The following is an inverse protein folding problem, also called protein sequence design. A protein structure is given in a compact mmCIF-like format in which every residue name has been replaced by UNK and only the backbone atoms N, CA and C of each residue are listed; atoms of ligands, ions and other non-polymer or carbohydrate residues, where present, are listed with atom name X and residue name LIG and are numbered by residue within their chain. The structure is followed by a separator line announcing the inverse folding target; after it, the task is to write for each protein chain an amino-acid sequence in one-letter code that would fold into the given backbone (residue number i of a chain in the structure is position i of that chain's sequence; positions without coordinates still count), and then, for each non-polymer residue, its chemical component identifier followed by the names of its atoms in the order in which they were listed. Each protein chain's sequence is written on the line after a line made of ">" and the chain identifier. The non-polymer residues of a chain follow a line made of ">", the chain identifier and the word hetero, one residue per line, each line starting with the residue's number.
data_IF_848502260256
#
_entry.id   IF_848502260256
#
_cell.length_a   1.000
_cell.length_b   1.000
_cell.length_c   1.000
_cell.angle_alpha   90.00
_cell.angle_beta   90.00
_cell.angle_gamma   90.00
#
_symmetry.space_group_name_H-M   'P 1'
#
loop_
_entity.id
_entity.type
_entity.pdbx_description
1 polymer ?
#
# COMPACT_ATOMS: atom_id res chain seq x y z
N UNK A 1 19.90 -12.53 -6.31
CA UNK A 1 18.77 -12.07 -7.02
C UNK A 1 18.46 -11.29 -7.20
N UNK A 2 17.07 -10.73 -7.92
CA UNK A 2 17.59 -9.59 -8.86
C UNK A 2 16.27 -8.96 -7.63
N UNK A 3 16.82 -7.09 -7.22
CA UNK A 3 15.57 -6.47 -6.44
C UNK A 3 14.49 -6.22 -7.11
N UNK A 4 13.50 -6.06 -7.12
CA UNK A 4 12.30 -5.33 -7.10
C UNK A 4 12.02 -4.46 -8.46
N UNK A 5 11.79 -4.29 -9.47
CA UNK A 5 11.49 -3.25 -10.24
C UNK A 5 10.88 -2.43 -10.40
N UNK A 6 10.88 -1.30 -10.83
CA UNK A 6 9.80 -0.25 -10.94
C UNK A 6 8.57 -0.59 -11.85
N UNK A 7 7.35 -0.42 -11.56
CA UNK A 7 6.12 -0.63 -12.10
C UNK A 7 5.05 -0.27 -10.73
N UNK A 8 3.74 -0.99 -12.07
CA UNK A 8 2.32 -0.95 -10.65
C UNK A 8 1.92 -2.00 -10.32
N UNK A 9 2.12 -2.50 -9.21
CA UNK A 9 1.44 -3.71 -8.64
C UNK A 9 0.32 -3.80 -7.81
N UNK A 10 -0.29 -5.17 -7.92
CA UNK A 10 -1.53 -5.50 -7.14
C UNK A 10 -0.57 -6.46 -5.61
N UNK A 11 -0.97 -5.53 -4.65
CA UNK A 11 -0.41 -6.35 -3.49
C UNK A 11 -1.41 -7.21 -3.01
N UNK A 12 -0.78 -8.24 -2.72
CA UNK A 12 -1.36 -9.36 -1.75
C UNK A 12 -1.10 -9.83 -0.55
N UNK A 13 -1.80 -10.13 0.32
CA UNK A 13 -1.48 -10.29 1.64
C UNK A 13 -1.03 -12.27 1.41
N UNK A 14 0.05 -12.61 2.03
CA UNK A 14 -0.21 -14.46 2.54
C UNK A 14 -0.85 -14.64 3.38
N UNK A 15 -0.76 -13.37 4.27
CA UNK A 15 -1.82 -14.35 5.09
C UNK A 15 -3.23 -14.70 5.24
N UNK A 16 -3.59 -14.39 3.91
CA UNK A 16 -4.86 -14.52 3.30
C UNK A 16 -4.82 -15.81 2.63
N UNK A 17 -3.96 -16.56 2.91
CA UNK A 17 -3.63 -18.20 2.28
C UNK A 17 -4.62 -18.52 3.15
N UNK A 18 -5.31 -18.47 4.52
CA UNK A 18 -5.88 -19.74 5.12
C UNK A 18 -7.00 -19.61 5.40
N UNK A 19 -8.17 -18.01 5.07
CA UNK A 19 -9.03 -17.83 4.60
C UNK A 19 -9.47 -17.25 3.70
N UNK A 20 -10.87 -17.97 2.95
CA UNK A 20 -11.85 -17.72 2.42
C UNK A 20 -11.48 -16.78 0.91
N UNK A 21 -10.55 -16.60 0.44
CA UNK A 21 -10.17 -16.16 -0.79
C UNK A 21 -8.62 -15.00 -0.78
N UNK A 22 -8.14 -14.57 -1.74
CA UNK A 22 -7.19 -14.05 -1.64
C UNK A 22 -7.36 -12.21 -1.51
N UNK A 23 -6.76 -11.71 -0.29
CA UNK A 23 -6.77 -10.57 0.26
C UNK A 23 -6.10 -9.82 -0.27
N UNK A 24 -5.76 -8.40 -0.65
CA UNK A 24 -4.83 -7.52 -1.06
C UNK A 24 -5.19 -6.50 -0.70
N UNK A 25 -4.28 -5.43 -0.98
CA UNK A 25 -4.09 -3.93 -0.47
C UNK A 25 -5.05 -3.37 -0.83
N UNK A 26 -6.05 -2.46 -0.26
CA UNK A 26 -7.10 -2.21 -0.31
C UNK A 26 -7.82 -0.79 0.40
N UNK A 27 -8.35 0.08 0.06
CA UNK A 27 -8.99 0.82 1.07
C UNK A 27 -11.02 0.79 1.80
N UNK A 28 -11.61 1.21 2.63
CA UNK A 28 -12.59 0.91 2.63
C UNK A 28 -13.60 1.83 1.48
N UNK A 29 -14.15 1.09 0.60
CA UNK A 29 -15.44 1.94 0.09
C UNK A 29 -16.24 2.83 0.81
N UNK A 30 -16.67 2.59 2.21
CA UNK A 30 -17.33 3.44 2.93
C UNK A 30 -16.65 4.87 3.49
N UNK A 31 -15.51 4.56 3.49
CA UNK A 31 -14.62 5.86 4.00
C UNK A 31 -14.71 6.60 2.48
N UNK A 32 -14.32 6.09 1.15
CA UNK A 32 -14.09 6.21 -0.17
C UNK A 32 -15.42 7.16 -0.30
N UNK A 33 -17.07 6.52 0.50
CA UNK A 33 -18.34 7.24 -0.30
C UNK A 33 -18.42 8.31 1.07
N UNK A 34 -17.83 8.80 2.30
CA UNK A 34 -18.29 9.49 2.71
C UNK A 34 -17.19 10.72 2.51
N UNK A 35 -16.18 10.79 1.57
CA UNK A 35 -15.50 11.62 0.95
C UNK A 35 -15.93 12.12 -0.43
N UNK A 36 -16.37 13.70 -0.04
CA UNK A 36 -17.43 14.45 -0.92
C UNK A 36 -16.94 14.91 -2.12
N UNK A 37 -15.29 14.31 -2.03
CA UNK A 37 -14.64 14.89 -3.35
C UNK A 37 -14.04 13.98 -4.54
N UNK A 38 -14.35 12.45 -3.71
CA UNK A 38 -13.94 11.16 -4.52
C UNK A 38 -12.81 10.83 -4.49
N UNK A 39 -11.49 11.98 -4.23
CA UNK A 39 -10.12 11.75 -3.89
C UNK A 39 -10.17 11.10 -2.66
N UNK A 40 -8.96 10.23 -2.41
CA UNK A 40 -8.36 9.90 -1.37
C UNK A 40 -8.26 10.36 -0.48
N UNK A 41 -8.32 10.92 0.76
CA UNK A 41 -7.59 11.99 1.76
C UNK A 41 -6.32 11.56 2.49
N UNK A 42 -5.76 12.29 2.55
CA UNK A 42 -4.46 12.14 3.79
C UNK A 42 -4.55 11.38 4.95
N UNK A 43 -4.89 10.26 5.90
CA UNK A 43 -4.68 9.83 6.70
C UNK A 43 -5.92 8.51 6.63
N UNK A 44 -6.44 8.66 5.54
CA UNK A 44 -7.11 7.61 5.26
C UNK A 44 -6.34 5.85 5.74
N UNK A 45 -7.09 4.67 6.41
CA UNK A 45 -6.54 3.94 6.53
C UNK A 45 -6.35 2.82 5.32
N UNK A 46 -5.00 2.17 5.32
CA UNK A 46 -4.84 1.11 4.60
C UNK A 46 -5.07 -0.16 5.25
N UNK A 47 -6.15 -0.75 4.16
CA UNK A 47 -7.01 -2.71 4.44
C UNK A 47 -6.38 -3.40 4.17
N UNK A 48 -6.90 -4.49 4.45
CA UNK A 48 -7.10 -5.88 3.42
C UNK A 48 -8.21 -6.13 3.37
N UNK A 49 -8.25 -5.93 1.69
CA UNK A 49 -9.65 -5.78 1.21
C UNK A 49 -9.62 -6.92 -0.06
N UNK A 50 -10.89 -7.17 -0.80
CA UNK A 50 -11.04 -8.29 -1.41
C UNK A 50 -10.37 -7.90 -3.05
N UNK A 51 -10.36 -8.30 -4.12
CA UNK A 51 -9.98 -8.06 -5.08
C UNK A 51 -10.73 -6.07 -5.43
N UNK A 52 -12.05 -6.41 -5.50
CA UNK A 52 -12.64 -5.43 -6.03
C UNK A 52 -12.24 -4.17 -5.55
N UNK A 53 -11.93 -3.70 -3.97
CA UNK A 53 -11.70 -2.98 -3.13
C UNK A 53 -9.81 -2.68 -3.45
N UNK A 54 -9.77 -3.33 -4.22
CA UNK A 54 -7.78 -3.31 -4.27
C UNK A 54 -7.99 -2.31 -4.80
N UNK A 55 -6.28 -1.46 -4.62
CA UNK A 55 -5.47 -0.45 -5.23
C UNK A 55 -4.50 -1.13 -5.79
N UNK A 56 -4.28 -0.05 -6.79
CA UNK A 56 -2.67 -0.26 -7.47
C UNK A 56 -1.51 0.71 -7.24
N UNK A 57 -0.59 -0.13 -6.70
CA UNK A 57 0.41 0.63 -6.21
C UNK A 57 1.98 0.69 -7.08
N UNK A 58 2.14 2.39 -7.34
CA UNK A 58 3.42 2.43 -8.13
C UNK A 58 4.55 2.02 -7.08
N UNK A 59 5.66 1.45 -7.70
CA UNK A 59 6.52 1.15 -6.88
C UNK A 59 7.78 1.61 -7.77
N UNK A 60 8.83 2.30 -7.12
CA UNK A 60 9.64 3.39 -7.11
C UNK A 60 11.31 3.06 -6.71
N UNK A 61 12.30 2.80 -7.30
CA UNK A 61 13.50 2.34 -6.25
C UNK A 61 14.25 4.05 -6.39
N UNK A 62 14.56 4.11 -4.92
CA UNK A 62 15.25 5.23 -4.75
C UNK A 62 16.58 5.09 -4.67
N UNK A 63 16.89 4.06 -3.79
CA UNK A 63 18.71 3.98 -4.40
C UNK A 63 18.75 2.79 -3.27
N UNK A 64 19.77 1.70 -3.00
CA UNK A 64 19.68 0.25 -2.34
C UNK A 64 18.43 -0.41 -2.31
N UNK A 65 18.39 -0.59 -0.93
CA UNK A 65 16.78 -1.37 -0.92
C UNK A 65 15.89 -0.27 -0.70
N UNK A 66 16.04 0.48 -0.94
CA UNK A 66 14.64 1.45 -0.17
C UNK A 66 13.73 1.89 -1.93
N UNK A 67 12.61 1.97 -1.34
CA UNK A 67 11.67 1.74 -2.30
C UNK A 67 10.65 2.88 -1.95
N UNK A 68 9.91 3.44 -2.40
CA UNK A 68 8.91 4.67 -2.96
C UNK A 68 7.64 3.87 -2.86
N UNK A 69 6.45 3.71 -2.38
CA UNK A 69 5.47 2.99 -2.75
C UNK A 69 3.71 3.94 -3.19
N UNK A 70 3.63 4.50 -3.62
CA UNK A 70 2.71 5.87 -4.40
C UNK A 70 1.46 5.10 -4.99
N UNK A 71 0.49 6.11 -4.91
CA UNK A 71 -0.66 5.23 -5.42
C UNK A 71 0.00 5.92 -7.06
N UNK A 72 -1.20 4.80 -7.60
CA UNK A 72 -1.70 5.41 -9.60
C UNK A 72 -1.83 6.74 -9.46
N UNK A 73 -2.05 7.90 -10.26
CA UNK A 73 -2.70 8.75 -10.74
C UNK A 73 -4.15 8.75 -10.68
N UNK A 74 -4.63 7.82 -10.88
CA UNK A 74 -5.94 7.62 -11.44
C UNK A 74 -6.77 6.99 -9.34
N UNK A 75 -5.78 6.38 -8.47
CA UNK A 75 -6.40 6.60 -7.45
C UNK A 75 -6.01 7.63 -6.23
N UNK A 76 -4.99 7.70 -6.09
CA UNK A 76 -5.06 9.21 -5.85
C UNK A 76 -3.67 9.79 -6.15
N UNK A 77 -3.11 10.76 -6.83
CA UNK A 77 -2.47 11.56 -7.75
C UNK A 77 -1.57 12.01 -6.65
N UNK A 78 -0.30 11.79 -6.27
CA UNK A 78 0.92 12.54 -5.43
C UNK A 78 0.39 12.17 -3.60
N UNK A 79 -0.26 11.19 -3.77
CA UNK A 79 -0.01 10.54 -2.58
C UNK A 79 0.69 9.05 -2.03
N UNK A 80 0.84 8.83 -1.26
CA UNK A 80 1.79 7.87 -0.73
C UNK A 80 1.77 6.67 0.31
N UNK A 81 1.98 6.06 0.57
CA UNK A 81 1.71 4.95 1.52
C UNK A 81 2.98 5.57 2.55
N UNK A 82 2.38 5.82 3.76
CA UNK A 82 2.67 6.35 5.33
C UNK A 82 2.27 4.80 6.61
N UNK A 83 3.26 5.14 7.65
CA UNK A 83 3.29 4.31 8.61
C UNK A 83 3.54 5.47 9.48
N UNK A 84 3.25 5.86 10.61
CA UNK A 84 3.43 6.52 12.25
C UNK A 84 4.24 5.83 12.97
N UNK A 85 5.25 5.41 13.06
CA UNK A 85 5.76 5.11 14.07
C UNK A 85 5.64 5.36 15.90
N UNK A 86 5.04 6.79 15.85
CA UNK A 86 5.34 7.67 17.00
C UNK A 86 4.15 7.56 17.58
N UNK A 87 2.88 7.44 16.54
CA UNK A 87 1.57 7.82 16.75
C UNK A 87 0.80 6.53 17.29
N UNK A 88 0.29 6.25 18.52
CA UNK A 88 0.05 5.17 19.16
C UNK A 88 -1.18 4.97 18.72
N UNK A 89 -2.21 5.70 18.39
CA UNK A 89 -3.67 5.99 18.17
C UNK A 89 -3.82 4.86 16.86
N UNK A 90 -2.63 5.63 15.69
CA UNK A 90 -2.54 4.25 14.42
C UNK A 90 -1.80 3.21 14.77
N UNK A 91 -1.26 2.99 15.70
CA UNK A 91 -0.89 1.54 16.29
C UNK A 91 -0.14 0.40 14.66
N UNK A 92 0.79 1.13 14.48
CA UNK A 92 1.63 0.82 13.19
C UNK A 92 0.91 0.36 11.91
N UNK A 93 -0.45 1.23 11.68
CA UNK A 93 -1.48 1.08 10.68
C UNK A 93 -0.48 1.36 9.84
N UNK A 94 -0.69 0.80 8.32
CA UNK A 94 -0.41 2.03 6.92
C UNK A 94 -1.54 3.00 6.82
N UNK A 95 -1.76 4.26 5.86
CA UNK A 95 -2.45 4.98 5.70
C UNK A 95 -2.08 5.79 4.75
N UNK A 96 -2.53 6.53 3.74
CA UNK A 96 -2.60 7.55 2.94
C UNK A 96 -2.00 9.09 3.32
N UNK A 97 -0.62 9.42 3.03
CA UNK A 97 -0.19 10.22 3.47
C UNK A 97 0.34 11.12 2.20
N UNK A 98 0.99 12.67 2.32
CA UNK A 98 1.45 13.46 1.57
C UNK A 98 2.87 13.31 1.55
N UNK A 99 3.11 12.82 3.11
CA UNK A 99 4.75 12.78 2.94
C UNK A 99 4.89 11.66 2.17
N UNK A 100 6.39 11.91 1.67
CA UNK A 100 7.37 11.51 0.87
C UNK A 100 8.02 10.11 1.89
N UNK A 101 7.58 8.64 1.98
CA UNK A 101 8.30 7.96 2.71
C UNK A 101 8.64 6.16 1.95
N UNK A 102 9.61 6.22 2.72
CA UNK A 102 10.89 5.20 1.80
C UNK A 102 10.97 3.97 2.67
N UNK A 103 10.55 3.25 2.42
CA UNK A 103 10.40 1.54 2.43
C UNK A 103 11.32 0.87 2.25
N UNK A 104 12.15 -0.16 3.39
CA UNK A 104 13.24 -1.09 2.89
C UNK A 104 12.28 -2.08 2.12
N UNK A 105 12.47 -2.63 1.54
CA UNK A 105 11.52 -3.78 0.74
C UNK A 105 12.70 -4.76 0.47
N UNK A 106 12.80 -6.36 0.97
CA UNK A 106 13.46 -7.19 1.24
C UNK A 106 13.15 -8.12 0.21
N UNK A 107 13.50 -9.18 -0.99
CA UNK A 107 13.38 -10.16 -1.72
C UNK A 107 12.93 -11.64 -0.60
N UNK A 108 11.77 -12.09 0.23
CA UNK A 108 11.61 -12.91 0.79
C UNK A 108 12.04 -14.46 0.13
N UNK A 109 11.61 -15.46 0.76
CA UNK A 109 12.48 -16.60 0.58
C UNK A 109 11.59 -17.03 -0.74
N UNK A 110 10.65 -16.65 -1.75
CA UNK A 110 10.06 -16.92 -2.45
C UNK A 110 9.59 -15.99 -3.98
N UNK A 111 9.57 -16.47 -5.01
CA UNK A 111 9.58 -15.49 -6.44
C UNK A 111 8.31 -14.54 -6.16
N UNK A 112 8.19 -13.32 -5.94
CA UNK A 112 7.67 -12.07 -5.94
C UNK A 112 6.88 -11.76 -4.66
N UNK A 113 7.95 -12.38 -3.54
CA UNK A 113 7.12 -12.27 -2.10
C UNK A 113 8.33 -11.17 -1.65
N UNK A 114 7.80 -10.22 -0.73
CA UNK A 114 8.55 -9.59 -0.01
C UNK A 114 7.90 -9.17 1.40
N UNK A 115 9.03 -8.76 2.27
CA UNK A 115 9.20 -8.28 3.76
C UNK A 115 9.65 -7.02 4.20
#
# INVERSE_FOLDING_TARGET
>A
MAPLENGIYRIKSRLSQSQSGHLYIGIDSKQRREQRSGHLKEGTPIILAKREKMVKVEVQKMGGDNYRMCFTSREASGMNFGCDKNNLQKNNKVFVTKDEVEWAIDQGNHENCYQ
#
